data_IF_128413879102
#
_entry.id   IF_128413879102
#
_cell.length_a   1.000
_cell.length_b   1.000
_cell.length_c   1.000
_cell.angle_alpha   90.00
_cell.angle_beta   90.00
_cell.angle_gamma   90.00
#
_symmetry.space_group_name_H-M   'P 1'
#
loop_
_entity.id
_entity.type
_entity.pdbx_description
1 polymer ?
#
# COMPACT_ATOMS: atom_id res chain seq x y z
N UNK A 1 -2.68 18.07 8.53
CA UNK A 1 -3.79 18.04 7.87
C UNK A 1 -4.64 17.12 8.83
N UNK A 2 -5.36 17.54 8.86
CA UNK A 2 -6.28 16.19 9.74
C UNK A 2 -7.42 15.14 8.65
N UNK A 3 -6.66 14.13 8.49
CA UNK A 3 -7.62 13.43 7.80
C UNK A 3 -8.98 12.05 8.31
N UNK A 4 -8.93 12.50 9.68
CA UNK A 4 -9.85 11.48 10.59
C UNK A 4 -11.50 12.15 9.89
N UNK A 5 -11.59 12.98 9.58
CA UNK A 5 -13.12 13.23 8.60
C UNK A 5 -13.47 12.17 7.41
N UNK A 6 -12.05 11.68 7.06
CA UNK A 6 -12.72 10.96 5.93
C UNK A 6 -12.74 9.47 6.24
N UNK A 7 -13.23 8.85 5.54
CA UNK A 7 -13.57 7.17 5.57
C UNK A 7 -11.68 6.69 5.14
N UNK A 8 -11.22 6.99 4.35
CA UNK A 8 -10.38 6.19 3.30
C UNK A 8 -9.63 7.51 2.73
N UNK A 9 -8.85 6.24 1.98
CA UNK A 9 -8.18 6.73 0.68
C UNK A 9 -8.61 6.12 -0.49
N UNK A 10 -8.93 6.72 -1.81
CA UNK A 10 -8.66 6.59 -3.01
C UNK A 10 -7.86 6.49 -3.93
N UNK A 11 -7.15 5.02 -4.68
CA UNK A 11 -6.14 5.31 -5.93
C UNK A 11 -6.80 5.02 -7.09
N UNK A 12 -6.97 6.70 -8.18
CA UNK A 12 -7.38 6.03 -9.37
C UNK A 12 -5.99 5.84 -10.22
N UNK A 13 -6.16 4.62 -10.81
CA UNK A 13 -5.14 4.38 -12.02
C UNK A 13 -5.78 4.54 -13.39
N UNK A 14 -4.96 4.82 -14.24
CA UNK A 14 -5.33 4.07 -15.84
C UNK A 14 -4.83 2.55 -15.73
N UNK A 15 -5.80 1.99 -15.98
CA UNK A 15 -5.63 0.44 -15.84
C UNK A 15 -5.06 -0.10 -17.80
N UNK A 16 -5.35 0.81 -18.03
CA UNK A 16 -4.21 0.54 -19.95
C UNK A 16 -3.34 0.54 -20.16
N UNK A 17 -2.21 1.95 -18.94
CA UNK A 17 -0.95 2.03 -18.78
C UNK A 17 -0.49 1.85 -17.51
N UNK A 18 -1.02 0.74 -16.97
CA UNK A 18 -0.64 0.11 -15.72
C UNK A 18 -0.28 -1.59 -15.77
N UNK A 19 0.91 -2.27 -15.25
CA UNK A 19 1.16 -3.32 -14.93
C UNK A 19 -0.13 -3.91 -14.27
N UNK A 20 0.67 -5.64 -13.77
CA UNK A 20 -0.76 -6.40 -12.88
C UNK A 20 0.62 -6.62 -11.81
N UNK A 21 1.51 -5.85 -11.64
CA UNK A 21 2.59 -6.13 -10.15
C UNK A 21 1.32 -5.52 -8.68
N UNK A 22 1.69 -6.11 -8.29
CA UNK A 22 1.57 -5.38 -6.57
C UNK A 22 2.31 -4.68 -6.20
N UNK A 23 1.41 -3.06 -5.62
CA UNK A 23 2.07 -2.35 -5.50
C UNK A 23 1.28 -2.25 -3.41
N UNK A 24 2.61 -1.61 -3.16
CA UNK A 24 2.11 -1.10 -1.47
C UNK A 24 2.17 0.37 -1.31
N UNK A 25 0.83 0.67 -0.43
CA UNK A 25 0.35 2.18 -0.21
C UNK A 25 0.70 1.79 1.35
N UNK A 26 1.72 3.23 1.56
CA UNK A 26 2.37 3.28 2.42
C UNK A 26 1.87 4.72 2.78
N UNK A 27 2.11 4.72 4.74
CA UNK A 27 1.64 5.70 5.61
C UNK A 27 2.39 6.13 6.53
N UNK A 28 2.46 7.12 6.86
CA UNK A 28 3.77 7.77 8.10
C UNK A 28 3.37 8.65 8.94
N UNK A 29 2.82 8.43 10.14
CA UNK A 29 1.88 9.54 11.42
C UNK A 29 3.42 9.71 11.83
N UNK A 30 4.55 9.50 11.78
CA UNK A 30 5.71 9.19 12.58
C UNK A 30 6.79 9.46 11.90
N UNK A 31 7.80 10.40 11.75
CA UNK A 31 9.21 10.82 11.26
C UNK A 31 10.07 11.14 12.46
N UNK A 32 10.99 10.28 12.21
CA UNK A 32 12.37 10.57 13.87
C UNK A 32 13.32 11.58 13.10
N UNK A 33 14.41 12.03 13.86
CA UNK A 33 15.34 12.79 12.97
C UNK A 33 15.88 11.67 12.80
N UNK A 34 16.76 12.55 11.57
CA UNK A 34 18.05 11.24 10.77
C UNK A 34 19.20 11.36 11.77
N UNK A 35 19.32 10.02 11.60
CA UNK A 35 20.27 9.08 12.57
C UNK A 35 21.38 10.45 12.81
N UNK A 36 21.89 11.07 14.07
CA UNK A 36 22.94 11.68 14.02
C UNK A 36 24.70 11.58 13.70
N UNK A 37 24.81 9.95 13.59
CA UNK A 37 26.22 9.44 13.47
C UNK A 37 26.46 9.12 11.44
N UNK A 38 25.40 9.07 11.28
CA UNK A 38 25.73 8.31 9.46
C UNK A 38 24.31 9.36 8.75
N UNK A 39 23.96 10.28 9.23
CA UNK A 39 22.90 11.02 8.34
C UNK A 39 21.57 10.15 7.77
N UNK A 40 21.49 8.83 8.17
CA UNK A 40 20.28 8.29 7.24
C UNK A 40 19.22 8.33 7.81
N UNK A 41 18.42 7.99 7.27
CA UNK A 41 16.84 7.79 7.70
C UNK A 41 16.32 6.82 8.60
N UNK A 42 15.94 7.24 10.03
CA UNK A 42 15.24 6.21 10.65
C UNK A 42 14.02 5.66 10.52
N UNK A 43 13.97 4.06 10.84
CA UNK A 43 12.88 3.13 10.70
C UNK A 43 11.31 3.92 11.60
N UNK A 44 10.75 4.13 11.73
CA UNK A 44 9.04 4.00 12.04
C UNK A 44 8.46 3.11 11.81
N UNK A 45 7.39 3.09 12.10
CA UNK A 45 6.47 1.99 11.90
C UNK A 45 5.42 2.66 10.80
N UNK A 46 5.42 1.85 9.90
CA UNK A 46 4.57 2.09 8.61
C UNK A 46 3.49 1.22 8.49
N UNK A 47 2.35 2.18 7.88
CA UNK A 47 0.98 1.68 7.99
C UNK A 47 0.55 1.29 6.25
N UNK A 48 1.20 -0.69 6.03
CA UNK A 48 1.12 -0.81 4.19
C UNK A 48 -0.68 -1.43 4.01
N UNK A 49 -0.67 -1.44 2.77
CA UNK A 49 -1.74 -1.97 2.27
C UNK A 49 -1.08 -2.16 0.55
N UNK A 50 -1.40 -3.57 0.52
CA UNK A 50 -0.86 -4.35 -0.85
C UNK A 50 -2.00 -4.01 -1.70
N UNK A 51 -2.01 -3.59 -3.26
CA UNK A 51 -3.11 -3.41 -3.88
C UNK A 51 -2.18 -3.61 -5.54
N UNK A 52 -3.23 -4.28 -5.91
CA UNK A 52 -2.85 -4.10 -7.34
C UNK A 52 -4.10 -3.82 -8.79
N UNK A 53 -3.89 -3.84 -10.20
CA UNK A 53 -5.03 -3.49 -10.89
C UNK A 53 -6.10 -3.98 -10.87
N UNK A 54 -6.20 -5.35 -10.66
CA UNK A 54 -7.22 -6.75 -10.14
C UNK A 54 -8.18 -6.04 -8.91
N UNK A 55 -7.79 -5.45 -8.35
CA UNK A 55 -8.26 -5.14 -7.16
C UNK A 55 -9.19 -3.49 -7.17
N UNK A 56 -8.89 -3.35 -8.70
CA UNK A 56 -9.82 -1.92 -8.59
C UNK A 56 -10.68 -2.05 -9.69
N UNK A 57 -12.20 -1.23 -8.97
CA UNK A 57 -13.47 -1.13 -9.76
C UNK A 57 -13.09 0.30 -10.68
N UNK A 58 -13.99 -0.59 -11.97
CA UNK A 58 -13.77 0.54 -13.36
C UNK A 58 -14.41 1.77 -13.25
N UNK A 59 -14.06 2.98 -13.26
CA UNK A 59 -14.71 3.96 -13.20
C UNK A 59 -16.11 4.25 -14.46
N UNK A 60 -17.32 4.37 -14.39
CA UNK A 60 -18.04 4.19 -15.31
C UNK A 60 -18.25 5.55 -17.02
N UNK A 61 -17.08 6.06 -16.91
CA UNK A 61 -17.11 7.47 -17.62
C UNK A 61 -16.66 6.79 -18.79
N UNK A 62 -17.50 6.47 -20.18
CA UNK A 62 -16.73 6.55 -21.67
C UNK A 62 -15.81 6.99 -22.61
N UNK A 63 -14.98 7.93 -22.02
CA UNK A 63 -14.00 8.57 -22.41
C UNK A 63 -12.48 8.29 -21.95
N UNK A 64 -12.35 7.62 -20.48
CA UNK A 64 -11.26 7.19 -20.39
C UNK A 64 -11.17 6.10 -19.34
N UNK A 65 -9.83 5.28 -19.69
CA UNK A 65 -10.53 4.18 -18.74
C UNK A 65 -9.68 4.61 -17.45
N UNK A 66 -10.62 4.75 -16.29
CA UNK A 66 -10.15 4.89 -15.48
C UNK A 66 -10.30 3.86 -14.27
N UNK A 67 -9.71 3.06 -13.31
CA UNK A 67 -10.15 2.34 -12.45
C UNK A 67 -9.70 2.49 -11.00
N UNK A 68 -10.60 2.30 -9.83
CA UNK A 68 -9.96 3.08 -8.63
C UNK A 68 -10.13 2.09 -7.42
N UNK A 69 -9.33 2.06 -6.63
CA UNK A 69 -9.83 1.41 -5.59
C UNK A 69 -9.90 2.52 -4.29
N UNK A 70 -10.86 2.19 -3.31
CA UNK A 70 -10.84 3.19 -2.08
C UNK A 70 -10.63 2.15 -0.58
N UNK A 71 -9.76 2.43 -0.34
CA UNK A 71 -8.90 1.42 0.82
C UNK A 71 -9.63 2.50 2.39
N UNK A 72 -10.16 1.60 2.74
CA UNK A 72 -10.46 2.33 4.57
C UNK A 72 -9.07 2.40 5.31
N UNK A 73 -9.20 3.18 6.44
CA UNK A 73 -8.14 3.28 7.03
C UNK A 73 -7.42 2.33 8.07
N UNK A 74 -8.82 1.93 8.31
CA UNK A 74 -8.55 0.03 9.54
C UNK A 74 -8.05 -1.04 8.15
N UNK A 75 -7.91 -0.94 6.92
CA UNK A 75 -7.01 -1.99 6.24
C UNK A 75 -6.03 -1.86 6.28
N UNK A 76 -5.12 -0.66 6.72
CA UNK A 76 -3.73 -0.45 6.84
C UNK A 76 -3.25 -1.54 7.71
N UNK A 77 -2.29 -2.05 7.61
CA UNK A 77 -1.37 -2.71 8.66
C UNK A 77 -0.42 -2.50 9.17
N UNK A 78 0.06 -2.17 10.19
CA UNK A 78 1.30 -1.73 10.81
C UNK A 78 2.41 -2.21 10.67
N UNK A 79 3.34 -1.92 10.26
CA UNK A 79 4.64 -2.97 10.38
C UNK A 79 6.12 -2.25 10.45
N UNK A 80 6.87 -2.88 11.05
CA UNK A 80 8.09 -2.33 11.14
C UNK A 80 8.92 -2.97 10.66
N UNK A 81 10.09 -1.92 9.37
CA UNK A 81 10.66 -2.66 9.14
C UNK A 81 10.21 -3.77 7.65
N UNK A 82 9.09 -3.80 7.21
CA UNK A 82 8.77 -4.55 6.48
C UNK A 82 8.02 -5.96 7.22
N UNK A 83 8.36 -5.98 8.76
CA UNK A 83 7.73 -6.71 9.61
C UNK A 83 6.47 -6.41 9.94
N UNK A 84 4.93 -7.71 10.48
CA UNK A 84 3.72 -6.83 10.81
C UNK A 84 4.71 -6.34 12.62
N UNK A 85 3.56 -5.52 12.82
CA UNK A 85 3.57 -5.17 14.57
C UNK A 85 2.49 -4.74 15.05
N UNK A 86 1.96 -5.74 15.60
CA UNK A 86 1.01 -5.93 16.34
C UNK A 86 0.72 -4.66 17.77
N UNK A 87 1.43 -4.24 18.55
CA UNK A 87 1.69 -3.24 19.20
C UNK A 87 2.14 -1.87 19.57
N UNK A 88 1.70 -1.50 17.99
CA UNK A 88 1.88 -0.21 16.95
C UNK A 88 0.79 0.60 18.19
N UNK A 89 0.83 2.23 18.48
CA UNK A 89 -0.08 3.03 18.28
C UNK A 89 -1.19 3.04 17.38
N UNK A 90 -2.35 2.90 17.13
CA UNK A 90 -2.98 3.30 15.82
C UNK A 90 -2.89 4.77 14.97
N UNK A 91 -2.75 4.20 13.68
CA UNK A 91 -2.35 5.11 12.63
C UNK A 91 -3.15 6.84 12.58
N UNK A 92 -2.10 8.04 13.22
CA UNK A 92 -2.75 8.75 14.02
C UNK A 92 -3.39 9.74 11.86
N UNK A 93 -4.26 9.95 11.87
CA UNK A 93 -5.11 10.60 10.83
C UNK A 93 -4.98 11.73 11.20
N UNK A 94 -4.24 12.84 12.21
CA UNK A 94 -4.61 14.10 12.46
C UNK A 94 -3.12 14.50 12.21
N UNK A 95 -2.06 13.66 11.57
CA UNK A 95 -0.54 13.69 11.76
C UNK A 95 -0.38 13.25 10.79
N UNK A 96 -0.72 12.88 9.48
CA UNK A 96 0.02 12.08 8.35
C UNK A 96 1.65 13.23 7.43
N UNK A 97 2.70 12.81 7.93
CA UNK A 97 4.01 13.12 7.27
C UNK A 97 4.41 12.31 5.79
N UNK A 98 3.91 11.04 5.69
CA UNK A 98 4.78 10.90 4.77
C UNK A 98 3.65 10.08 4.10
N UNK A 99 3.36 10.05 2.53
CA UNK A 99 2.96 9.01 1.55
C UNK A 99 3.87 7.96 0.60
N UNK A 100 4.04 7.12 0.48
CA UNK A 100 5.11 6.85 -0.25
C UNK A 100 3.87 5.24 -1.47
N UNK A 101 4.46 4.59 -2.03
CA UNK A 101 4.07 3.76 -3.14
C UNK A 101 5.33 2.92 -3.31
N UNK A 102 5.52 1.83 -3.07
CA UNK A 102 6.42 0.65 -3.69
C UNK A 102 6.32 -0.65 -4.42
N UNK A 103 6.87 -0.77 -5.39
CA UNK A 103 6.36 -1.93 -5.94
C UNK A 103 6.82 -3.57 -4.24
N UNK A 104 6.11 -3.88 -4.62
CA UNK A 104 6.39 -5.60 -3.94
C UNK A 104 5.91 -6.76 -5.11
N UNK A 105 6.77 -7.64 -5.19
CA UNK A 105 6.46 -8.86 -5.55
C UNK A 105 5.77 -9.84 -4.46
N UNK A 106 4.63 -10.80 -4.98
CA UNK A 106 4.43 -11.74 -4.10
C UNK A 106 5.32 -12.32 -3.21
N UNK A 107 5.56 -12.25 -2.06
CA UNK A 107 5.86 -13.96 -1.04
C UNK A 107 4.98 -14.77 -2.01
N UNK A 108 5.45 -15.18 -3.03
CA UNK A 108 4.77 -16.33 -3.87
C UNK A 108 4.85 -17.42 -2.62
N UNK A 109 3.94 -17.85 -1.77
CA UNK A 109 3.19 -18.91 -1.11
C UNK A 109 3.51 -20.59 -1.58
N UNK A 110 4.67 -21.20 -2.38
CA UNK A 110 4.76 -22.07 -2.59
C UNK A 110 4.77 -23.13 -1.39
N UNK A 111 3.54 -23.99 -1.44
CA UNK A 111 3.44 -24.91 -0.36
C UNK A 111 4.06 -26.20 -1.40
N UNK A 112 5.48 -26.22 -0.94
CA UNK A 112 6.33 -27.92 -1.36
C UNK A 112 6.31 -28.61 -0.25
N UNK A 113 5.34 -29.73 -0.50
CA UNK A 113 5.68 -31.33 0.14
C UNK A 113 6.60 -31.79 -0.11
N UNK A 114 7.92 -31.58 0.54
CA UNK A 114 8.76 -32.68 0.71
C UNK A 114 8.90 -33.56 1.83
N UNK A 115 8.81 -34.90 1.32
CA UNK A 115 8.61 -36.06 2.16
C UNK A 115 7.81 -35.85 3.50
N UNK A 116 6.50 -35.98 3.19
CA UNK A 116 5.80 -35.59 4.45
C UNK A 116 5.64 -34.50 5.53
N UNK A 117 6.55 -33.64 5.25
CA UNK A 117 6.67 -32.26 5.89
C UNK A 117 6.07 -30.95 5.01
N UNK A 118 5.27 -30.24 5.39
CA UNK A 118 4.92 -29.43 5.20
C UNK A 118 6.10 -28.37 5.59
N UNK A 119 6.61 -27.77 4.64
CA UNK A 119 7.45 -26.50 4.51
C UNK A 119 7.03 -25.11 3.84
N UNK A 120 7.07 -24.33 4.34
CA UNK A 120 6.60 -23.02 4.20
C UNK A 120 7.75 -22.09 3.78
N UNK A 121 7.82 -21.62 2.95
CA UNK A 121 9.42 -20.52 2.34
C UNK A 121 8.57 -19.36 1.59
N UNK A 122 8.98 -18.27 2.18
CA UNK A 122 9.00 -17.30 1.59
C UNK A 122 10.44 -17.08 0.54
N UNK A 123 10.40 -16.82 -0.87
CA UNK A 123 11.09 -16.49 -1.41
C UNK A 123 11.05 -15.08 -1.61
N UNK A 124 12.14 -14.20 -0.90
CA UNK A 124 12.19 -12.57 -1.64
C UNK A 124 13.16 -12.86 -3.14
N UNK A 125 12.84 -12.83 -4.05
CA UNK A 125 12.84 -12.46 -5.28
C UNK A 125 13.85 -11.30 -5.50
N UNK A 126 14.57 -11.25 -6.01
CA UNK A 126 15.42 -9.80 -6.76
C UNK A 126 14.55 -8.79 -7.51
N UNK A 127 14.30 -7.64 -7.11
CA UNK A 127 13.30 -6.77 -7.75
C UNK A 127 14.30 -6.26 -8.70
N UNK A 128 14.13 -6.97 -10.07
CA UNK A 128 14.59 -6.99 -11.39
C UNK A 128 13.45 -7.08 -12.27
N UNK A 129 13.26 -6.13 -13.72
CA UNK A 129 12.15 -6.07 -14.43
C UNK A 129 11.58 -4.56 -14.36
N UNK A 130 11.18 -4.75 -15.58
CA UNK A 130 10.44 -3.61 -15.83
C UNK A 130 9.11 -3.49 -14.77
N UNK A 131 8.48 -2.10 -14.55
CA UNK A 131 7.14 -1.76 -13.84
C UNK A 131 6.73 0.01 -13.90
N UNK A 132 5.40 -0.36 -14.22
CA UNK A 132 4.56 0.78 -14.72
C UNK A 132 3.38 0.96 -13.89
N UNK A 133 3.50 2.12 -13.23
CA UNK A 133 1.69 2.22 -12.88
C UNK A 133 1.75 3.67 -13.26
N UNK A 134 0.23 3.64 -13.74
CA UNK A 134 -0.15 5.51 -14.10
C UNK A 134 -1.11 5.46 -13.25
N UNK A 135 -0.77 5.97 -12.13
CA UNK A 135 -1.80 6.71 -10.98
C UNK A 135 -2.76 8.01 -11.50
N UNK A 136 -3.36 8.43 -11.86
CA UNK A 136 -4.88 9.12 -12.21
C UNK A 136 -4.44 10.50 -10.98
N UNK A 137 -5.11 10.18 -9.61
CA UNK A 137 -4.99 10.47 -8.56
C UNK A 137 -4.99 9.66 -7.24
N UNK A 138 -4.85 10.12 -6.15
CA UNK A 138 -4.92 9.81 -4.74
C UNK A 138 -5.75 10.71 -3.96
N UNK A 139 -6.67 10.66 -3.62
CA UNK A 139 -7.52 11.37 -2.88
C UNK A 139 -7.83 10.68 -1.62
N UNK A 140 -8.49 11.76 -0.68
CA UNK A 140 -9.38 11.38 0.73
C UNK A 140 -10.61 11.42 0.67
N UNK A 141 -11.65 10.11 0.54
CA UNK A 141 -12.89 9.86 0.61
C UNK A 141 -13.97 10.15 1.77
N UNK A 142 -14.79 10.58 2.01
CA UNK A 142 -15.49 10.35 3.19
C UNK A 142 -16.76 9.48 2.81
N UNK A 143 -16.98 8.75 2.05
CA UNK A 143 -17.76 7.79 1.50
C UNK A 143 -17.37 6.36 0.74
N UNK A 144 -17.74 5.56 0.98
CA UNK A 144 -18.04 4.66 0.12
C UNK A 144 -19.39 4.07 -0.44
N UNK A 145 -19.52 4.98 -1.41
CA UNK A 145 -20.83 4.88 -2.28
C UNK A 145 -22.04 6.25 -1.80
N UNK A 146 -21.93 6.99 -2.27
CA UNK A 146 -23.20 7.79 -2.28
C UNK A 146 -22.85 9.29 -3.21
N UNK A 147 -22.17 9.50 -3.63
CA UNK A 147 -21.84 11.28 -4.62
C UNK A 147 -23.84 11.09 -5.23
N UNK A 148 -25.26 11.34 -4.80
CA UNK A 148 -26.13 11.38 -5.88
C UNK A 148 -25.82 12.53 -6.83
#
# INVERSE_FOLDING_TARGET
>A
MKLSPFAGVEVSIDPLQSDDHVYTLILKDQLLPRNPVNGREQSTVSWELDFAKKDCSPEGNAGSPAAFIFIPWDHFKPTYRGKPCSDSKPLDLSDIKRISIMIRRYAHWSLIVVDESLRISSFFGSQQGDFRLRIKSIAVCSSPLLDD
#
